data_IF_037182439408
#
_entry.id   IF_037182439408
#
_cell.length_a   1.000
_cell.length_b   1.000
_cell.length_c   1.000
_cell.angle_alpha   90.00
_cell.angle_beta   90.00
_cell.angle_gamma   90.00
#
_symmetry.space_group_name_H-M   'P 1'
#
loop_
_entity.id
_entity.type
_entity.pdbx_description
1 polymer ?
#
# COMPACT_ATOMS: atom_id res chain seq x y z
N UNK A 1 6.60 -1.26 -7.94
CA UNK A 1 6.49 -1.00 -6.69
C UNK A 1 4.79 0.12 -6.61
N UNK A 2 3.92 -0.12 -6.32
CA UNK A 2 2.70 1.21 -5.83
C UNK A 2 2.73 1.07 -4.45
N UNK A 3 2.70 2.56 -3.84
CA UNK A 3 3.03 2.79 -2.62
C UNK A 3 1.82 3.57 -2.28
N UNK A 4 1.28 4.05 -1.12
CA UNK A 4 0.52 4.53 -0.16
C UNK A 4 0.51 4.82 1.15
N UNK A 5 -0.42 5.57 2.07
CA UNK A 5 -0.28 5.22 3.11
C UNK A 5 -1.80 5.41 3.51
N UNK A 6 -1.82 4.84 4.77
CA UNK A 6 -3.44 4.71 5.50
C UNK A 6 -3.08 4.86 7.12
N UNK A 7 -4.18 5.76 7.19
CA UNK A 7 -4.50 6.19 8.59
C UNK A 7 -5.38 5.07 9.31
N UNK A 8 -4.71 4.46 10.55
CA UNK A 8 -5.46 3.16 11.39
C UNK A 8 -6.04 4.33 12.42
N UNK A 9 -7.01 3.81 13.09
CA UNK A 9 -7.34 4.98 14.73
C UNK A 9 -8.78 4.31 15.37
N UNK A 10 -8.68 4.89 16.11
CA UNK A 10 -9.65 4.52 16.92
C UNK A 10 -11.51 4.84 16.83
N UNK A 11 -11.34 6.08 16.08
CA UNK A 11 -12.55 6.43 15.39
C UNK A 11 -12.85 5.16 14.77
N UNK A 12 -14.03 4.50 14.56
CA UNK A 12 -14.48 3.55 13.89
C UNK A 12 -16.01 3.82 13.10
N UNK A 13 -16.06 3.21 12.25
CA UNK A 13 -17.47 3.55 10.86
C UNK A 13 -18.04 2.27 10.85
N UNK A 14 -19.12 2.11 11.40
CA UNK A 14 -20.25 1.33 11.41
C UNK A 14 -20.23 0.39 10.55
N UNK A 15 -20.27 -0.95 10.05
CA UNK A 15 -20.46 -1.52 8.37
C UNK A 15 -21.36 -2.54 8.52
N UNK A 16 -22.35 -2.47 7.65
CA UNK A 16 -23.16 -4.00 7.64
C UNK A 16 -23.07 -5.26 7.76
N UNK A 17 -23.57 -5.84 9.02
CA UNK A 17 -23.35 -7.05 9.09
C UNK A 17 -25.10 -7.97 9.06
N UNK A 18 -24.35 -9.33 9.03
CA UNK A 18 -25.68 -10.04 9.06
C UNK A 18 -26.17 -10.84 10.24
N UNK A 19 -27.94 -10.19 10.31
CA UNK A 19 -28.37 -10.33 11.69
C UNK A 19 -29.89 -11.16 11.54
N UNK A 20 -30.64 -11.63 12.37
CA UNK A 20 -31.91 -11.91 12.44
C UNK A 20 -32.87 -11.21 11.69
N UNK A 21 -33.60 -11.42 10.85
CA UNK A 21 -34.51 -10.71 10.36
C UNK A 21 -35.59 -9.81 11.50
N UNK A 22 -35.51 -8.60 11.22
CA UNK A 22 -36.41 -8.05 12.33
C UNK A 22 -35.43 -7.53 13.45
N UNK A 23 -34.05 -8.02 13.93
CA UNK A 23 -33.12 -7.34 14.34
C UNK A 23 -32.15 -6.16 13.60
N UNK A 24 -32.66 -4.93 14.71
CA UNK A 24 -31.72 -4.13 14.62
C UNK A 24 -30.22 -4.24 15.02
N UNK A 25 -29.33 -4.49 14.90
CA UNK A 25 -28.04 -4.79 15.41
C UNK A 25 -27.33 -3.34 16.31
N UNK A 26 -26.82 -3.38 17.16
CA UNK A 26 -26.10 -2.25 17.63
C UNK A 26 -24.97 -2.51 17.60
N UNK A 27 -23.68 -1.72 17.42
CA UNK A 27 -22.45 -2.00 17.50
C UNK A 27 -21.58 -0.20 18.02
N UNK A 28 -21.24 -0.81 18.76
CA UNK A 28 -19.76 -0.20 19.81
C UNK A 28 -19.57 0.93 18.82
N UNK A 29 -19.00 2.26 19.02
CA UNK A 29 -18.64 3.04 18.27
C UNK A 29 -17.84 4.22 19.39
N UNK A 30 -16.50 4.44 18.76
CA UNK A 30 -15.29 5.85 19.36
C UNK A 30 -15.26 6.93 18.83
N UNK A 31 -14.97 7.66 18.91
CA UNK A 31 -15.37 9.33 18.47
C UNK A 31 -14.00 9.58 18.80
N UNK A 32 -12.75 8.70 19.17
CA UNK A 32 -11.52 9.45 20.05
C UNK A 32 -10.40 9.58 18.93
N UNK A 33 -10.10 10.49 18.39
CA UNK A 33 -8.87 11.21 17.13
C UNK A 33 -7.49 11.03 17.40
N UNK A 34 -7.36 9.39 17.47
CA UNK A 34 -6.10 8.54 18.06
C UNK A 34 -5.81 7.88 16.88
N UNK A 35 -4.74 8.70 15.83
CA UNK A 35 -4.40 7.26 14.70
C UNK A 35 -2.82 6.65 14.71
N UNK A 36 -2.65 5.86 13.71
CA UNK A 36 -1.36 5.26 12.93
C UNK A 36 -1.26 5.38 11.69
N UNK A 37 -0.11 5.66 11.20
CA UNK A 37 -0.55 5.68 9.42
C UNK A 37 0.72 4.70 9.38
N UNK A 38 -0.41 3.15 8.66
CA UNK A 38 0.54 2.43 7.51
C UNK A 38 0.84 2.58 6.70
N UNK A 39 2.48 2.73 6.32
CA UNK A 39 2.99 2.78 4.62
C UNK A 39 3.36 1.63 4.35
N UNK A 40 3.12 1.48 2.90
CA UNK A 40 2.68 0.40 2.24
C UNK A 40 3.35 0.48 1.05
N UNK A 41 4.37 -0.16 0.19
CA UNK A 41 4.59 -0.42 -0.96
C UNK A 41 3.94 -1.96 -1.30
N UNK A 42 3.64 -1.95 -2.36
CA UNK A 42 3.27 -3.40 -2.96
C UNK A 42 3.93 -3.87 -4.24
N UNK A 43 4.19 -5.06 -4.85
CA UNK A 43 4.74 -5.03 -6.09
C UNK A 43 3.26 -6.23 -7.22
N UNK A 44 2.37 -5.83 -7.76
CA UNK A 44 1.39 -6.55 -8.15
C UNK A 44 1.70 -7.75 -8.83
N UNK A 45 2.71 -8.14 -9.43
CA UNK A 45 3.11 -9.18 -10.35
C UNK A 45 3.42 -10.25 -8.86
N UNK A 46 4.32 -10.20 -7.99
CA UNK A 46 4.73 -11.31 -7.47
C UNK A 46 4.43 -11.10 -6.24
N UNK A 47 3.08 -9.91 -5.80
CA UNK A 47 2.58 -10.24 -4.17
C UNK A 47 4.03 -9.66 -2.80
N UNK A 48 5.13 -9.14 -3.58
CA UNK A 48 6.05 -8.78 -2.37
C UNK A 48 5.75 -7.17 -2.05
N UNK A 49 6.35 -7.21 -1.13
CA UNK A 49 5.44 -5.66 -0.31
C UNK A 49 6.41 -5.58 0.90
N UNK A 50 6.42 -4.34 0.90
CA UNK A 50 7.41 -3.93 2.33
C UNK A 50 5.92 -3.03 3.23
N UNK A 51 5.87 -2.89 4.47
CA UNK A 51 5.01 -2.39 5.44
C UNK A 51 5.50 -1.59 6.70
N UNK A 52 5.29 -0.51 7.19
CA UNK A 52 5.63 0.19 8.37
C UNK A 52 4.69 0.70 8.77
N UNK A 53 4.44 0.88 10.18
CA UNK A 53 3.79 1.90 10.78
C UNK A 53 4.33 2.79 11.40
N UNK A 54 3.42 4.15 11.41
CA UNK A 54 4.47 5.19 11.39
C UNK A 54 3.56 5.84 12.37
N UNK A 55 4.10 6.81 13.18
CA UNK A 55 3.15 8.03 13.66
C UNK A 55 2.43 8.96 13.01
N UNK A 56 3.01 9.78 11.88
CA UNK A 56 2.90 10.88 11.20
C UNK A 56 2.75 10.35 9.68
N UNK A 57 2.00 11.31 8.55
CA UNK A 57 2.13 11.12 7.40
C UNK A 57 3.16 12.55 6.92
N UNK A 58 4.61 12.41 7.45
CA UNK A 58 5.56 13.42 6.65
C UNK A 58 6.67 12.87 6.06
N UNK A 59 7.60 13.64 5.84
CA UNK A 59 9.03 13.87 4.95
C UNK A 59 9.67 12.97 5.72
N UNK A 60 9.75 13.21 6.82
CA UNK A 60 10.52 12.24 8.43
C UNK A 60 10.59 10.77 8.19
N UNK A 61 8.92 10.55 8.16
CA UNK A 61 8.77 9.12 7.91
C UNK A 61 8.58 8.65 6.60
N UNK A 62 8.34 9.16 5.47
CA UNK A 62 8.40 8.94 3.90
C UNK A 62 10.47 8.42 3.82
N UNK A 63 10.97 8.75 4.72
CA UNK A 63 12.60 9.04 4.10
C UNK A 63 12.81 8.02 5.05
N UNK A 64 12.13 7.08 6.12
CA UNK A 64 12.42 6.04 6.78
C UNK A 64 11.87 4.91 6.21
N UNK A 65 10.90 5.16 5.68
CA UNK A 65 9.88 4.05 4.51
C UNK A 65 10.99 3.91 3.39
N UNK A 66 11.49 5.02 2.57
CA UNK A 66 12.44 4.72 1.46
C UNK A 66 13.59 3.78 2.02
N UNK A 67 14.18 4.56 3.34
CA UNK A 67 15.30 3.84 3.63
C UNK A 67 14.65 2.19 3.94
N UNK A 68 13.85 2.22 4.40
CA UNK A 68 13.82 0.08 5.09
C UNK A 68 13.11 -0.56 3.64
N UNK A 69 12.71 0.06 2.36
CA UNK A 69 12.52 -0.44 1.25
C UNK A 69 13.52 -0.64 0.88
N UNK A 70 14.48 0.10 0.83
CA UNK A 70 15.41 0.11 -0.57
C UNK A 70 16.81 -0.95 0.07
N UNK A 71 16.71 -1.22 1.69
CA UNK A 71 17.75 -2.41 2.15
C UNK A 71 16.77 -3.75 2.30
N UNK A 72 15.73 -3.77 2.32
CA UNK A 72 14.62 -4.82 1.94
C UNK A 72 15.08 -5.52 0.52
N UNK A 73 15.26 -4.86 -0.40
CA UNK A 73 15.82 -4.90 -1.85
C UNK A 73 16.69 -4.74 -2.72
N UNK A 74 17.77 -4.76 -1.90
CA UNK A 74 19.25 -4.09 -2.15
C UNK A 74 19.74 -4.64 -3.36
N UNK A 75 19.07 -5.21 -4.17
CA UNK A 75 19.66 -5.98 -5.71
C UNK A 75 18.52 -5.11 -6.55
N UNK A 76 17.41 -4.59 -6.51
CA UNK A 76 16.59 -4.63 -7.37
C UNK A 76 16.75 -3.02 -7.32
N UNK A 77 16.17 -2.55 -8.63
CA UNK A 77 16.09 -1.28 -9.39
C UNK A 77 14.24 -1.08 -9.03
N UNK A 78 14.10 -0.45 -8.00
CA UNK A 78 12.50 -0.26 -7.75
C UNK A 78 11.81 0.88 -8.45
N UNK A 79 10.90 1.17 -9.46
CA UNK A 79 10.41 1.99 -9.57
C UNK A 79 8.94 1.92 -9.13
N UNK A 80 8.87 3.45 -7.81
CA UNK A 80 7.71 3.02 -7.17
C UNK A 80 6.61 4.45 -7.44
N UNK A 81 6.13 4.18 -7.80
CA UNK A 81 4.27 4.81 -8.07
C UNK A 81 3.53 5.04 -6.92
N UNK A 82 3.57 6.56 -6.48
CA UNK A 82 3.49 7.26 -5.88
C UNK A 82 2.45 8.15 -6.11
N UNK A 83 1.14 8.40 -5.17
CA UNK A 83 0.78 10.39 -5.41
C UNK A 83 1.49 11.19 -5.09
N UNK A 84 0.97 12.20 -5.34
CA UNK A 84 1.64 13.93 -5.73
C UNK A 84 1.37 14.14 -4.18
N UNK A 85 1.35 13.46 -3.14
CA UNK A 85 1.35 14.24 -1.76
C UNK A 85 2.80 15.40 -1.34
N UNK A 86 2.32 16.13 -0.79
CA UNK A 86 3.51 17.30 -0.13
C UNK A 86 4.66 16.73 0.04
N UNK A 87 4.58 15.79 0.82
CA UNK A 87 5.93 15.04 1.52
C UNK A 87 6.19 14.31 0.59
N UNK A 88 5.93 13.89 -0.81
CA UNK A 88 6.20 12.86 -1.65
C UNK A 88 7.31 14.01 -2.51
N UNK A 89 7.16 15.65 -2.52
CA UNK A 89 7.90 16.28 -3.45
C UNK A 89 8.42 17.36 -2.61
N UNK A 90 8.78 16.89 -1.44
CA UNK A 90 9.61 17.86 -0.17
C UNK A 90 11.33 18.23 -0.81
N UNK A 91 11.59 19.47 -0.89
CA UNK A 91 12.88 19.41 -0.88
C UNK A 91 14.14 18.53 0.15
N UNK A 92 13.42 17.92 0.84
CA UNK A 92 14.06 17.21 2.24
C UNK A 92 13.95 15.31 2.20
N UNK A 93 12.95 15.24 0.70
CA UNK A 93 12.99 14.13 0.56
C UNK A 93 14.59 13.07 0.28
N UNK A 94 14.81 12.68 0.44
CA UNK A 94 15.97 11.48 0.69
C UNK A 94 15.31 10.22 -0.19
N UNK A 95 15.72 10.23 -1.65
CA UNK A 95 15.62 8.87 -2.12
C UNK A 95 16.80 8.08 -2.61
N UNK A 96 16.15 6.66 -1.76
CA UNK A 96 17.46 6.18 -2.08
C UNK A 96 17.93 5.58 -3.74
N UNK A 97 19.27 5.27 -4.05
CA UNK A 97 19.49 5.05 -5.64
C UNK A 97 18.96 3.94 -6.28
N UNK A 98 18.60 3.38 -5.38
CA UNK A 98 18.14 1.79 -6.17
C UNK A 98 16.00 2.17 -6.29
N UNK A 99 15.94 2.96 -5.85
CA UNK A 99 14.65 4.03 -5.99
C UNK A 99 14.42 4.63 -7.01
N UNK A 100 13.51 4.90 -7.48
CA UNK A 100 13.29 5.68 -8.80
C UNK A 100 11.49 6.21 -8.48
N UNK A 101 11.27 7.56 -7.81
CA UNK A 101 9.49 7.56 -7.97
C UNK A 101 8.63 8.12 -9.65
N UNK A 102 7.72 7.75 -9.73
CA UNK A 102 7.19 8.08 -10.48
C UNK A 102 5.59 8.75 -9.73
N UNK A 103 5.24 9.84 -10.17
CA UNK A 103 3.79 10.30 -9.57
C UNK A 103 2.79 10.09 -10.39
N UNK A 104 1.53 9.19 -10.09
CA UNK A 104 0.25 8.79 -10.70
C UNK A 104 -0.54 10.54 -10.79
N UNK A 105 -1.20 10.38 -11.61
CA UNK A 105 -2.07 11.30 -11.77
C UNK A 105 -2.59 12.19 -11.11
N UNK A 106 -3.16 13.27 -10.42
CA UNK A 106 -3.67 14.10 -9.51
C UNK A 106 -5.42 13.04 -9.35
N UNK A 107 -6.18 12.64 -8.50
CA UNK A 107 -7.47 12.22 -8.37
C UNK A 107 -7.83 11.25 -8.93
N UNK A 108 -7.00 10.32 -9.64
CA UNK A 108 -6.52 9.11 -9.74
C UNK A 108 -6.55 7.97 -8.89
N UNK A 109 -7.21 7.47 -7.74
CA UNK A 109 -6.62 6.40 -6.62
C UNK A 109 -7.04 5.04 -7.59
N UNK A 110 -7.78 4.95 -8.59
CA UNK A 110 -7.97 3.30 -9.19
C UNK A 110 -7.00 3.30 -9.69
N UNK A 111 -5.86 3.95 -10.11
CA UNK A 111 -4.37 3.67 -10.62
C UNK A 111 -3.75 3.12 -9.47
N UNK A 112 -3.82 3.16 -8.54
CA UNK A 112 -3.34 2.80 -6.90
C UNK A 112 -3.79 1.43 -6.71
N UNK A 113 -3.06 -0.15 -6.91
CA UNK A 113 -3.51 -0.88 -6.56
C UNK A 113 -3.69 -1.38 -5.28
N UNK A 114 -2.57 -0.71 -4.37
CA UNK A 114 -2.64 -0.64 -2.96
C UNK A 114 -4.04 -0.32 -1.93
N UNK A 115 -4.60 0.90 -2.31
CA UNK A 115 -5.39 1.17 -2.25
C UNK A 115 -6.84 -0.30 -1.85
N UNK A 116 -6.41 -1.08 -2.66
CA UNK A 116 -7.34 -2.36 -2.33
C UNK A 116 -7.04 -3.30 -0.94
N UNK A 117 -5.62 -3.20 -0.61
CA UNK A 117 -5.22 -3.82 0.29
C UNK A 117 -5.50 -2.59 1.76
N UNK A 118 -5.70 -1.50 1.80
CA UNK A 118 -6.21 -0.96 2.79
C UNK A 118 -7.78 -1.10 3.09
N UNK A 119 -8.14 -1.36 1.89
CA UNK A 119 -9.85 -1.63 2.09
C UNK A 119 -9.94 -3.37 2.25
N UNK A 120 -9.01 -4.11 2.40
CA UNK A 120 -8.86 -5.49 2.75
C UNK A 120 -8.36 -5.95 4.60
N UNK A 121 -7.65 -4.92 4.45
CA UNK A 121 -7.03 -5.01 5.82
C UNK A 121 -7.72 -4.22 6.89
N UNK A 122 -9.05 -3.20 6.65
CA UNK A 122 -9.98 -2.62 7.23
C UNK A 122 -10.79 -3.54 7.60
N UNK A 123 -11.75 -4.34 6.16
CA UNK A 123 -12.16 -5.79 6.16
C UNK A 123 -11.78 -7.23 7.59
N UNK A 124 -11.16 -7.27 7.28
CA UNK A 124 -10.21 -8.12 8.13
C UNK A 124 -9.86 -7.72 9.55
N UNK A 125 -9.54 -6.48 9.92
CA UNK A 125 -9.08 -6.10 11.09
C UNK A 125 -9.62 -5.16 12.11
N UNK A 126 -10.67 -4.71 11.43
CA UNK A 126 -11.41 -3.11 11.84
C UNK A 126 -12.99 -3.01 11.35
N UNK A 127 -13.58 -4.08 11.11
CA UNK A 127 -14.75 -4.39 10.62
C UNK A 127 -15.63 -4.02 11.91
N UNK A 128 -16.68 -2.88 12.52
CA UNK A 128 -16.86 -3.05 13.41
C UNK A 128 -16.86 -3.08 14.42
N UNK A 129 -15.19 -2.74 15.16
CA UNK A 129 -14.41 -3.17 16.34
C UNK A 129 -14.20 -1.60 16.77
N UNK A 130 -13.65 -2.00 18.24
CA UNK A 130 -13.55 -0.76 18.69
C UNK A 130 -12.03 -0.82 19.93
N UNK A 131 -11.54 -0.35 19.75
CA UNK A 131 -10.01 -0.05 20.30
C UNK A 131 -10.22 0.76 21.99
N UNK A 132 -9.24 -0.12 22.56
CA UNK A 132 -9.46 0.72 23.97
C UNK A 132 -8.02 1.73 23.97
N UNK A 133 -7.41 1.54 23.65
CA UNK A 133 -6.02 2.06 23.18
C UNK A 133 -5.35 2.35 22.04
N UNK A 134 -4.68 3.06 21.93
CA UNK A 134 -3.91 3.17 20.23
C UNK A 134 -2.58 2.12 19.94
N UNK A 135 -2.43 1.61 21.30
CA UNK A 135 -1.39 0.49 21.31
C UNK A 135 -2.24 -1.18 20.21
N UNK A 136 -3.69 -1.04 21.05
CA UNK A 136 -4.53 -1.95 20.09
C UNK A 136 -4.42 -1.65 18.69
N UNK A 137 -4.58 -1.24 18.35
CA UNK A 137 -4.94 -0.62 17.03
C UNK A 137 -3.87 -0.83 16.42
N UNK A 138 -2.63 -0.79 17.04
CA UNK A 138 -1.40 -0.90 16.37
C UNK A 138 -1.02 -2.56 16.27
N UNK A 139 -1.26 -3.20 17.21
CA UNK A 139 -1.29 -4.62 17.63
C UNK A 139 -2.08 -5.32 16.29
N UNK A 140 -3.05 -4.74 16.48
CA UNK A 140 -4.32 -5.08 15.31
C UNK A 140 -3.87 -4.99 13.72
N UNK A 141 -2.85 -3.83 13.81
CA UNK A 141 -3.20 -3.51 12.24
C UNK A 141 -1.74 -4.41 11.95
N UNK A 142 -0.70 -4.61 12.65
CA UNK A 142 0.59 -5.44 12.70
C UNK A 142 0.16 -7.10 12.15
N UNK A 143 -0.82 -7.22 12.80
CA UNK A 143 -1.37 -8.73 13.12
C UNK A 143 -1.91 -8.95 12.05
N UNK A 144 -2.76 -8.02 10.98
CA UNK A 144 -3.77 -7.92 10.10
C UNK A 144 -2.75 -8.07 8.52
N UNK A 145 -1.71 -7.10 9.15
CA UNK A 145 -0.61 -7.00 7.68
C UNK A 145 0.19 -8.40 7.71
N UNK A 146 0.59 -8.46 8.67
CA UNK A 146 1.41 -9.83 9.16
C UNK A 146 0.36 -11.20 8.13
N UNK A 147 -0.84 -11.25 8.49
CA UNK A 147 -1.21 -12.36 7.59
C UNK A 147 -1.55 -12.17 6.12
N UNK A 148 -1.08 -11.00 5.47
CA UNK A 148 -1.60 -10.82 4.01
C UNK A 148 -0.07 -11.78 3.51
N UNK A 149 -0.31 -12.86 3.03
CA UNK A 149 0.90 -13.50 1.63
C UNK A 149 0.84 -12.83 0.85
N UNK A 150 1.96 -12.99 0.27
CA UNK A 150 2.77 -12.82 -1.62
C UNK A 150 1.25 -13.21 -2.55
N UNK A 151 0.53 -14.69 -2.23
CA UNK A 151 -0.37 -14.94 -2.94
C UNK A 151 -1.93 -13.73 -3.21
N UNK A 152 -1.84 -13.45 -1.91
CA UNK A 152 -3.23 -12.74 -1.22
C UNK A 152 -2.97 -11.27 -1.71
N UNK A 153 -1.90 -10.93 -1.63
CA UNK A 153 -1.52 -9.40 -2.38
C UNK A 153 -1.80 -9.42 -3.76
N UNK A 154 -1.09 -10.65 -4.50
CA UNK A 154 -1.41 -10.82 -5.66
C UNK A 154 -2.59 -10.48 -6.45
N UNK A 155 -3.66 -11.52 -5.67
CA UNK A 155 -5.07 -11.67 -5.70
C UNK A 155 -5.86 -10.19 -5.58
N UNK A 156 -5.34 -9.63 -4.98
CA UNK A 156 -5.99 -7.84 -4.41
C UNK A 156 -5.54 -6.95 -5.50
N UNK A 157 -4.07 -7.29 -5.98
CA UNK A 157 -3.68 -6.10 -6.81
C UNK A 157 -3.22 -6.75 -7.78
N UNK A 158 -3.10 -7.84 -8.65
CA UNK A 158 -2.49 -7.70 -10.14
C UNK A 158 -3.87 -7.39 -10.96
N UNK A 159 -4.23 -6.20 -10.85
CA UNK A 159 -5.16 -5.99 -12.22
C UNK A 159 -4.74 -6.38 -13.27
N UNK A 160 -5.79 -6.97 -14.24
CA UNK A 160 -5.58 -7.06 -15.82
C UNK A 160 -4.79 -6.00 -16.66
N UNK A 161 -4.61 -4.78 -16.12
CA UNK A 161 -4.36 -3.96 -17.16
C UNK A 161 -2.34 -3.59 -16.42
N UNK A 162 -2.65 -3.56 -15.73
CA UNK A 162 -1.06 -3.83 -14.98
C UNK A 162 -0.33 -5.00 -15.25
N UNK A 163 -0.91 -5.82 -15.49
CA UNK A 163 -0.25 -7.07 -16.06
C UNK A 163 0.32 -7.19 -17.56
N UNK A 164 -1.00 -6.69 -18.49
CA UNK A 164 -0.66 -6.57 -19.95
C UNK A 164 -0.25 -5.69 -19.91
N UNK A 165 0.28 -4.52 -19.08
CA UNK A 165 1.09 -3.55 -19.44
C UNK A 165 2.61 -3.80 -18.79
N UNK A 166 2.68 -5.01 -18.32
CA UNK A 166 3.98 -5.01 -17.91
C UNK A 166 4.48 -6.03 -18.67
N UNK A 167 3.63 -6.82 -19.38
CA UNK A 167 4.00 -8.22 -20.33
C UNK A 167 4.37 -7.29 -21.71
N UNK A 168 3.72 -6.25 -22.38
CA UNK A 168 3.82 -5.24 -23.08
C UNK A 168 5.26 -4.76 -23.62
N UNK A 169 5.82 -4.28 -22.04
CA UNK A 169 6.75 -3.68 -22.16
C UNK A 169 7.89 -4.83 -22.07
N UNK A 170 7.92 -5.91 -21.61
CA UNK A 170 8.92 -7.03 -21.72
C UNK A 170 8.73 -7.16 -23.23
N UNK A 171 8.06 -7.65 -24.02
CA UNK A 171 7.69 -8.05 -25.33
C UNK A 171 8.46 -7.15 -26.49
N UNK A 172 8.56 -5.63 -25.68
CA UNK A 172 9.16 -4.24 -26.71
C UNK A 172 10.54 -4.38 -26.40
N UNK A 173 10.96 -4.63 -25.45
CA UNK A 173 12.43 -4.88 -24.93
C UNK A 173 13.08 -5.84 -25.41
N UNK A 174 12.63 -6.89 -25.47
CA UNK A 174 12.86 -8.29 -26.12
C UNK A 174 13.41 -7.84 -27.59
N UNK A 175 12.16 -7.24 -28.33
CA UNK A 175 12.23 -7.01 -29.78
C UNK A 175 13.37 -6.18 -30.04
N UNK A 176 13.33 -5.26 -29.13
CA UNK A 176 14.47 -3.72 -29.29
C UNK A 176 16.24 -4.80 -28.92
N UNK A 177 16.24 -5.80 -28.58
CA UNK A 177 17.20 -6.20 -28.11
C UNK A 177 17.65 -6.61 -29.36
N UNK A 178 16.57 -7.78 -29.74
CA UNK A 178 16.72 -8.75 -31.06
C UNK A 178 17.51 -8.06 -31.78
N UNK A 179 17.37 -6.35 -32.51
CA UNK A 179 17.20 -5.90 -33.29
C UNK A 179 18.49 -5.12 -33.43
N UNK A 180 19.16 -4.61 -32.30
CA UNK A 180 20.53 -4.52 -32.11
C UNK A 180 21.46 -5.61 -32.53
N UNK A 181 21.35 -6.81 -31.76
CA UNK A 181 22.50 -8.06 -32.34
C UNK A 181 21.59 -8.77 -33.56
N UNK A 182 21.01 -7.70 -34.23
CA UNK A 182 21.00 -8.31 -35.76
C UNK A 182 22.22 -7.46 -36.94
N UNK A 183 22.23 -6.21 -36.18
CA UNK A 183 23.08 -4.93 -36.93
C UNK A 183 24.45 -5.11 -37.14
N UNK A 184 25.40 -6.26 -35.76
CA UNK A 184 26.90 -6.93 -35.55
C UNK A 184 26.80 -7.85 -37.12
#
# INVERSE_FOLDING_TARGET
MFQDEAGFGRINHPKYCWCEKGIRPSVPCHHIREYRYAYGAVEPLTGESCFLVMPYCNTACMNLFLRELSKQFPQDTILMCCDGAAWHKSGTLEVPENIVLFHIPPYTPEMNPIEQIWKEIRKRGFRNEVFATLEKVVDRLCDTICSLTPNTIFSITGRDWIIRAYLETQTSYINCTKSKNAVE
#
